data_IF_778186453291
#
_entry.id   IF_778186453291
#
_cell.length_a   1.000
_cell.length_b   1.000
_cell.length_c   1.000
_cell.angle_alpha   90.00
_cell.angle_beta   90.00
_cell.angle_gamma   90.00
#
_symmetry.space_group_name_H-M   'P 1'
#
loop_
_entity.id
_entity.type
_entity.pdbx_description
1 polymer ?
#
# COMPACT_ATOMS: atom_id res chain seq x y z
N UNK A 1 76.92 37.38 -46.14
CA UNK A 1 76.09 37.39 -47.36
C UNK A 1 75.01 36.81 -47.84
N UNK A 2 73.83 37.40 -47.87
CA UNK A 2 72.86 36.81 -48.55
C UNK A 2 71.85 35.46 -48.41
N UNK A 3 70.94 35.15 -47.21
CA UNK A 3 69.57 34.32 -47.75
C UNK A 3 68.95 35.30 -48.51
N UNK A 4 68.46 34.51 -49.57
CA UNK A 4 66.69 34.82 -50.34
C UNK A 4 66.18 33.48 -49.86
N UNK A 5 64.84 33.87 -48.93
CA UNK A 5 63.38 33.94 -48.95
C UNK A 5 63.29 33.17 -50.31
N UNK A 6 61.99 32.21 -49.38
CA UNK A 6 60.82 31.90 -50.35
C UNK A 6 59.88 31.55 -49.63
N UNK A 7 58.76 32.90 -49.47
CA UNK A 7 57.69 32.95 -50.65
C UNK A 7 56.62 31.94 -49.99
N UNK A 8 55.76 32.47 -49.47
CA UNK A 8 54.37 32.53 -49.57
C UNK A 8 53.66 31.49 -48.44
N UNK A 9 53.25 31.71 -47.55
CA UNK A 9 51.27 32.27 -47.47
C UNK A 9 50.58 30.68 -47.70
N UNK A 10 50.06 30.24 -46.68
CA UNK A 10 49.48 29.05 -46.39
C UNK A 10 49.07 29.78 -45.01
N UNK A 11 47.70 30.81 -44.78
CA UNK A 11 46.61 30.89 -43.91
C UNK A 11 45.87 29.69 -44.04
N UNK A 12 45.83 29.16 -42.27
CA UNK A 12 45.26 28.39 -41.94
C UNK A 12 43.94 28.89 -41.01
N UNK A 13 43.53 29.89 -41.27
CA UNK A 13 42.20 30.39 -40.64
C UNK A 13 41.28 29.52 -40.45
N UNK A 14 40.64 29.10 -39.56
CA UNK A 14 39.14 28.59 -39.30
C UNK A 14 39.02 26.64 -39.00
N UNK A 15 39.01 26.79 -36.95
CA UNK A 15 37.30 26.38 -37.06
C UNK A 15 37.95 26.19 -35.67
N UNK A 16 37.28 27.30 -34.86
CA UNK A 16 37.36 26.85 -33.36
C UNK A 16 35.82 26.32 -33.28
N UNK A 17 35.68 25.16 -33.32
CA UNK A 17 34.48 24.83 -33.45
C UNK A 17 33.45 25.34 -32.41
N UNK A 18 32.48 26.83 -32.69
CA UNK A 18 31.84 27.40 -31.42
C UNK A 18 30.94 26.32 -31.01
N UNK A 19 31.10 25.64 -29.63
CA UNK A 19 30.48 25.13 -28.70
C UNK A 19 29.58 26.29 -28.00
N UNK A 20 28.47 26.82 -28.68
CA UNK A 20 27.34 27.11 -28.03
C UNK A 20 26.62 26.48 -27.05
N UNK A 21 27.38 26.40 -25.87
CA UNK A 21 26.48 26.08 -25.14
C UNK A 21 25.28 26.61 -24.46
N UNK A 22 24.26 25.81 -25.11
CA UNK A 22 22.87 26.51 -24.71
C UNK A 22 23.06 26.24 -23.40
N UNK A 23 23.15 27.68 -23.40
CA UNK A 23 22.43 28.36 -21.79
C UNK A 23 20.98 27.47 -21.55
N UNK A 24 21.14 26.09 -20.48
CA UNK A 24 19.50 26.17 -20.55
C UNK A 24 18.93 27.02 -19.52
N UNK A 25 18.38 27.53 -20.44
CA UNK A 25 17.39 28.67 -19.57
C UNK A 25 17.14 28.58 -18.17
N UNK A 26 17.31 28.47 -16.76
CA UNK A 26 17.00 28.04 -15.88
C UNK A 26 16.04 28.79 -15.13
N UNK A 27 14.58 28.72 -15.48
CA UNK A 27 13.42 29.46 -14.85
C UNK A 27 13.43 28.37 -14.27
N UNK A 28 13.18 29.64 -12.87
CA UNK A 28 13.66 29.23 -11.53
C UNK A 28 11.87 29.56 -11.31
N UNK A 29 11.28 28.88 -10.46
CA UNK A 29 9.81 29.00 -9.96
C UNK A 29 9.62 30.25 -9.38
N UNK A 30 8.48 30.89 -9.50
CA UNK A 30 8.00 32.11 -8.99
C UNK A 30 7.83 32.21 -7.58
N UNK A 31 8.48 32.49 -6.25
CA UNK A 31 7.60 32.53 -4.73
C UNK A 31 6.20 32.49 -5.37
N UNK A 32 5.59 33.40 -5.37
CA UNK A 32 4.04 33.21 -6.11
C UNK A 32 3.37 31.42 -6.45
N UNK A 33 4.15 30.93 -7.65
CA UNK A 33 3.83 29.72 -7.60
C UNK A 33 3.94 29.18 -6.80
N UNK A 34 5.26 28.77 -5.91
CA UNK A 34 4.72 28.00 -4.93
C UNK A 34 4.30 28.31 -3.74
N UNK A 35 3.73 29.95 -3.56
CA UNK A 35 3.07 30.21 -1.92
C UNK A 35 1.34 28.98 -2.45
N UNK A 36 0.83 29.89 -3.92
CA UNK A 36 -0.10 29.37 -3.82
C UNK A 36 -0.49 27.96 -3.82
N UNK A 37 0.37 27.26 -4.65
CA UNK A 37 0.54 25.56 -3.91
C UNK A 37 0.31 25.33 -2.99
N UNK A 38 1.28 25.97 -1.91
CA UNK A 38 1.23 25.41 -0.12
C UNK A 38 -0.10 25.74 0.14
N UNK A 39 -0.83 27.02 -0.07
CA UNK A 39 -2.16 27.48 0.34
C UNK A 39 -3.47 26.02 0.07
N UNK A 40 -3.57 26.29 -1.17
CA UNK A 40 -4.07 24.86 -1.53
C UNK A 40 -3.74 23.70 -0.75
N UNK A 41 -2.74 23.09 -1.12
CA UNK A 41 -2.35 22.01 -0.63
C UNK A 41 -2.86 22.41 1.37
N UNK A 42 -2.96 23.14 1.70
CA UNK A 42 -2.89 23.27 3.55
C UNK A 42 -4.61 22.84 3.59
N UNK A 43 -5.22 23.84 2.61
CA UNK A 43 -6.75 23.97 2.96
C UNK A 43 -7.16 22.03 2.42
N UNK A 44 -6.72 21.56 1.06
CA UNK A 44 -7.17 20.39 0.77
C UNK A 44 -6.48 19.40 1.75
N UNK A 45 -5.84 19.63 2.51
CA UNK A 45 -5.10 18.69 3.66
C UNK A 45 -6.05 18.38 5.07
N UNK A 46 -6.18 19.84 5.11
CA UNK A 46 -7.35 19.94 6.08
C UNK A 46 -8.65 19.08 6.41
N UNK A 47 -9.19 19.46 5.08
CA UNK A 47 -10.47 18.30 4.60
C UNK A 47 -10.15 17.14 4.58
N UNK A 48 -9.53 16.56 4.63
CA UNK A 48 -9.07 15.22 4.11
C UNK A 48 -9.13 14.61 5.46
N UNK A 49 -8.39 15.11 6.26
CA UNK A 49 -7.98 14.16 8.17
C UNK A 49 -9.72 14.24 8.41
N UNK A 50 -10.25 14.51 8.48
CA UNK A 50 -11.86 14.46 9.01
C UNK A 50 -12.30 14.06 8.03
N UNK A 51 -12.25 13.69 6.35
CA UNK A 51 -13.05 12.70 5.84
C UNK A 51 -13.03 11.72 5.97
N UNK A 52 -11.23 11.28 6.17
CA UNK A 52 -10.85 10.03 6.22
C UNK A 52 -11.08 8.99 7.72
N UNK A 53 -11.25 10.21 8.98
CA UNK A 53 -11.61 9.69 10.05
C UNK A 53 -12.63 8.76 10.26
N UNK A 54 -12.65 7.54 10.51
CA UNK A 54 -13.60 6.62 10.67
C UNK A 54 -13.99 5.41 9.30
N UNK A 55 -12.90 5.52 8.33
CA UNK A 55 -13.12 4.41 7.62
C UNK A 55 -12.52 3.46 8.00
N UNK A 56 -11.56 3.44 8.04
CA UNK A 56 -10.88 2.46 9.01
C UNK A 56 -11.58 1.31 9.97
N UNK A 57 -12.15 1.87 10.97
CA UNK A 57 -13.58 1.53 11.36
C UNK A 57 -13.92 0.02 10.78
N UNK A 58 -14.50 0.80 9.58
CA UNK A 58 -15.94 0.68 8.73
C UNK A 58 -15.06 -0.82 8.08
N UNK A 59 -13.98 -0.36 7.74
CA UNK A 59 -13.57 -1.69 7.22
C UNK A 59 -13.23 -3.00 8.17
N UNK A 60 -12.37 -2.37 9.24
CA UNK A 60 -12.45 -3.56 10.15
C UNK A 60 -13.90 -4.09 10.80
N UNK A 61 -15.12 -3.41 10.50
CA UNK A 61 -16.32 -3.89 10.65
C UNK A 61 -16.97 -4.78 9.65
N UNK A 62 -16.62 -4.55 8.28
CA UNK A 62 -16.92 -5.38 7.36
C UNK A 62 -15.84 -6.54 7.28
N UNK A 63 -14.80 -6.23 7.79
CA UNK A 63 -13.63 -7.71 7.42
C UNK A 63 -14.09 -8.60 8.34
N UNK A 64 -14.45 -8.33 9.85
CA UNK A 64 -14.90 -8.93 11.13
C UNK A 64 -16.32 -9.88 10.96
N UNK A 65 -17.35 -8.94 9.59
CA UNK A 65 -18.44 -9.75 9.46
C UNK A 65 -18.12 -10.80 8.58
N UNK A 66 -17.37 -10.65 7.56
CA UNK A 66 -17.15 -11.42 6.29
C UNK A 66 -16.30 -12.78 6.99
N UNK A 67 -15.53 -12.58 7.90
CA UNK A 67 -14.26 -13.52 8.11
C UNK A 67 -15.52 -14.87 9.41
N UNK A 68 -16.17 -13.66 10.36
CA UNK A 68 -17.53 -14.46 11.33
C UNK A 68 -18.02 -15.30 10.41
N UNK A 69 -18.41 -14.84 9.44
CA UNK A 69 -19.39 -15.57 8.76
C UNK A 69 -18.66 -16.70 8.08
N UNK A 70 -17.29 -16.53 7.40
CA UNK A 70 -16.50 -17.77 6.76
C UNK A 70 -16.22 -18.90 7.40
N UNK A 71 -16.03 -18.47 9.02
CA UNK A 71 -16.00 -19.36 10.52
C UNK A 71 -16.89 -20.10 10.45
N UNK A 72 -18.31 -19.89 10.55
CA UNK A 72 -19.48 -19.85 10.92
C UNK A 72 -19.76 -21.55 9.92
N UNK A 73 -19.69 -20.60 8.16
CA UNK A 73 -19.63 -21.96 7.79
C UNK A 73 -18.40 -23.33 7.74
N UNK A 74 -17.32 -22.70 7.88
CA UNK A 74 -16.74 -24.13 8.21
C UNK A 74 -16.86 -24.86 9.64
N UNK A 75 -17.14 -24.37 10.74
CA UNK A 75 -17.77 -24.97 11.41
C UNK A 75 -19.15 -25.98 11.21
N UNK A 76 -20.00 -25.30 9.97
CA UNK A 76 -20.85 -26.29 10.06
C UNK A 76 -20.59 -26.94 9.38
N UNK A 77 -19.54 -27.21 8.24
CA UNK A 77 -19.23 -27.84 7.43
C UNK A 77 -18.21 -29.20 8.43
N UNK A 78 -17.41 -29.12 9.27
CA UNK A 78 -16.89 -29.66 9.86
C UNK A 78 -17.70 -30.82 10.50
N UNK A 79 -19.08 -29.67 11.17
CA UNK A 79 -20.08 -30.47 11.83
C UNK A 79 -20.56 -31.91 11.09
N UNK A 80 -20.83 -31.56 9.33
CA UNK A 80 -21.81 -32.30 8.29
C UNK A 80 -20.42 -33.92 7.92
N UNK A 81 -19.39 -33.25 8.33
CA UNK A 81 -18.46 -34.45 8.02
C UNK A 81 -17.81 -35.18 9.47
N UNK A 82 -17.78 -34.35 10.95
CA UNK A 82 -17.35 -35.31 11.55
C UNK A 82 -18.40 -35.99 12.63
N UNK A 83 -20.08 -35.46 12.64
CA UNK A 83 -21.30 -35.39 13.60
C UNK A 83 -21.17 -34.48 14.44
N UNK A 84 -20.04 -34.17 15.35
CA UNK A 84 -19.77 -33.28 16.01
C UNK A 84 -19.46 -31.82 15.92
N UNK A 85 -19.30 -30.93 16.45
CA UNK A 85 -18.70 -29.38 16.48
C UNK A 85 -17.31 -29.65 16.88
N UNK A 86 -16.58 -28.52 16.13
CA UNK A 86 -15.18 -28.30 16.38
C UNK A 86 -14.90 -28.04 18.12
N UNK A 87 -13.98 -28.59 18.88
CA UNK A 87 -13.49 -28.05 20.22
C UNK A 87 -13.83 -26.22 20.17
N UNK A 88 -14.20 -26.30 21.43
CA UNK A 88 -13.49 -24.65 21.76
C UNK A 88 -12.66 -23.85 21.90
N UNK A 89 -12.18 -22.91 21.55
CA UNK A 89 -10.74 -22.37 21.84
C UNK A 89 -9.72 -22.56 20.89
N UNK A 90 -8.63 -22.98 21.15
CA UNK A 90 -7.52 -23.43 20.60
C UNK A 90 -7.60 -24.47 19.95
N UNK A 91 -7.85 -25.84 20.30
CA UNK A 91 -8.34 -26.73 19.57
C UNK A 91 -9.02 -27.27 18.13
N UNK A 92 -10.18 -26.25 18.54
CA UNK A 92 -10.87 -26.40 17.51
C UNK A 92 -10.06 -25.63 16.36
N UNK A 93 -9.74 -24.23 16.23
CA UNK A 93 -8.90 -23.78 15.58
C UNK A 93 -7.64 -24.67 14.72
N UNK A 94 -7.03 -25.57 15.61
CA UNK A 94 -6.03 -26.23 15.24
C UNK A 94 -6.68 -27.19 13.67
N UNK A 95 -7.86 -27.64 14.49
CA UNK A 95 -8.56 -28.57 13.62
C UNK A 95 -9.53 -28.15 12.45
N UNK A 96 -9.54 -26.94 12.63
CA UNK A 96 -10.24 -26.09 11.28
C UNK A 96 -8.94 -25.44 10.24
N UNK A 97 -7.75 -25.41 11.01
CA UNK A 97 -6.64 -24.63 9.67
C UNK A 97 -5.35 -25.82 9.30
N UNK A 98 -5.46 -26.51 10.08
CA UNK A 98 -4.37 -27.39 9.61
C UNK A 98 -4.35 -28.68 10.25
N UNK A 99 -5.61 -29.53 10.79
CA UNK A 99 -5.93 -30.80 10.60
C UNK A 99 -6.04 -31.77 9.38
N UNK A 100 -6.72 -32.41 9.72
CA UNK A 100 -7.36 -33.80 8.79
C UNK A 100 -8.66 -32.75 7.98
N UNK A 101 -9.20 -31.75 8.43
CA UNK A 101 -10.12 -31.60 7.98
C UNK A 101 -9.86 -30.20 7.90
N UNK A 102 -9.07 -29.84 7.38
CA UNK A 102 -8.37 -28.21 6.95
C UNK A 102 -10.00 -27.78 5.67
N UNK A 103 -10.52 -26.66 6.84
CA UNK A 103 -11.63 -26.16 5.83
C UNK A 103 -11.54 -24.67 5.78
N UNK A 104 -10.65 -24.11 6.94
CA UNK A 104 -9.59 -22.58 6.65
C UNK A 104 -8.40 -22.90 6.38
N UNK A 105 -8.34 -21.54 5.49
CA UNK A 105 -6.64 -21.79 4.95
C UNK A 105 -5.73 -21.16 6.17
N UNK A 106 -6.52 -20.06 6.96
CA UNK A 106 -5.60 -19.59 8.10
C UNK A 106 -6.87 -19.62 8.98
N UNK A 107 -6.20 -18.98 10.75
CA UNK A 107 -7.64 -18.40 11.75
C UNK A 107 -7.43 -16.90 11.02
N UNK A 108 -8.85 -16.45 10.68
CA UNK A 108 -8.93 -15.20 10.58
C UNK A 108 -8.45 -14.62 11.96
N UNK A 109 -7.39 -13.21 11.68
CA UNK A 109 -7.07 -12.23 12.52
C UNK A 109 -7.02 -11.01 11.87
N UNK A 110 -8.30 -9.91 12.59
CA UNK A 110 -8.17 -8.65 11.81
C UNK A 110 -7.50 -7.74 12.87
N UNK A 111 -6.99 -6.82 12.02
CA UNK A 111 -6.54 -5.39 13.18
C UNK A 111 -8.01 -4.92 13.78
N UNK A 112 -7.99 -4.90 14.98
CA UNK A 112 -8.98 -4.65 15.84
C UNK A 112 -10.10 -5.39 16.35
N UNK A 113 -10.01 -7.25 15.87
CA UNK A 113 -11.12 -8.22 15.97
C UNK A 113 -10.79 -9.27 16.24
N UNK A 114 -11.58 -9.90 17.60
CA UNK A 114 -11.38 -11.44 17.72
C UNK A 114 -12.12 -11.88 17.56
N UNK A 115 -11.78 -13.40 16.52
CA UNK A 115 -13.18 -14.31 16.44
C UNK A 115 -12.92 -15.71 17.45
N UNK A 116 -13.71 -16.40 18.27
CA UNK A 116 -13.24 -17.29 19.46
C UNK A 116 -14.39 -18.32 18.78
N UNK A 117 -14.12 -19.69 18.94
CA UNK A 117 -14.73 -20.91 18.72
C UNK A 117 -15.38 -20.85 20.26
N UNK A 118 -16.59 -20.77 20.30
CA UNK A 118 -17.19 -21.26 21.99
C UNK A 118 -17.98 -23.06 21.57
N UNK A 119 -18.34 -23.66 22.45
CA UNK A 119 -18.87 -24.23 22.69
C UNK A 119 -20.10 -24.75 21.72
N UNK A 120 -20.62 -26.21 20.87
CA UNK A 120 -21.33 -26.12 20.50
C UNK A 120 -22.00 -25.62 19.26
N UNK A 121 -20.80 -25.24 18.25
CA UNK A 121 -20.24 -24.78 17.13
C UNK A 121 -21.08 -22.76 17.39
N UNK A 122 -21.36 -22.13 18.42
CA UNK A 122 -21.28 -21.22 19.17
C UNK A 122 -19.80 -20.08 18.26
N UNK A 123 -20.10 -19.27 17.44
CA UNK A 123 -18.89 -18.49 16.90
C UNK A 123 -19.37 -17.01 16.88
N UNK A 124 -18.41 -16.59 18.13
CA UNK A 124 -18.75 -14.79 18.61
C UNK A 124 -17.52 -14.19 18.54
N UNK A 125 -17.75 -13.10 18.05
CA UNK A 125 -16.48 -12.03 17.08
C UNK A 125 -16.51 -11.13 18.26
N UNK A 126 -15.75 -10.26 18.82
CA UNK A 126 -15.53 -9.51 19.79
C UNK A 126 -14.97 -8.36 19.25
N UNK A 127 -14.78 -7.00 19.77
CA UNK A 127 -13.87 -5.88 19.53
C UNK A 127 -14.66 -4.97 17.95
N UNK A 128 -14.25 -4.83 16.59
CA UNK A 128 -14.18 -3.40 15.78
C UNK A 128 -15.29 -4.37 15.18
N UNK A 129 -16.43 -5.16 15.12
CA UNK A 129 -17.44 -5.99 14.59
C UNK A 129 -19.05 -5.37 14.37
N UNK A 130 -19.08 -4.18 14.86
CA UNK A 130 -20.11 -3.42 15.29
C UNK A 130 -20.32 -2.62 14.18
#
# INVERSE_FOLDING_TARGET
MNYPLRASVARTVRRARNQRTRTRNQSGFTLIELLVVIVILGVLSGVVVFAVSGIQDRGNAAACKTDKKSVEVAVEAYYAKNGTYPPAGDPGWLELTVGVNQLLRSRPVGDGYTITLGVNGLVTASGACT
#
